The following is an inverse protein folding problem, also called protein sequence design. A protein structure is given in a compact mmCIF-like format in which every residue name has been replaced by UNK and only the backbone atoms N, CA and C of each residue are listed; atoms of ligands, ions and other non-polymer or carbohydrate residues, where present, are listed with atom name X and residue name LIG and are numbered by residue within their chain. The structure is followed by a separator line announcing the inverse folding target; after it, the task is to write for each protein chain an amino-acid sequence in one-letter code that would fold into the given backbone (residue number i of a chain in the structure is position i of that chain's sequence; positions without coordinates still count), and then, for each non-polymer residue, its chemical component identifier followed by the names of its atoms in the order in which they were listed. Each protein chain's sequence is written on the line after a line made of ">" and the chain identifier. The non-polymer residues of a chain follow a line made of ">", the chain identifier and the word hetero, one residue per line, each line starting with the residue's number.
data_IF_192724365639
#
_entry.id   IF_192724365639
#
_cell.length_a   1.000
_cell.length_b   1.000
_cell.length_c   1.000
_cell.angle_alpha   90.00
_cell.angle_beta   90.00
_cell.angle_gamma   90.00
#
_symmetry.space_group_name_H-M   'P 1'
#
loop_
_entity.id
_entity.type
_entity.pdbx_description
1 polymer ?
#
# COMPACT_ATOMS: atom_id res chain seq x y z
N UNK A 1 -4.09 -3.84 34.65
CA UNK A 1 -5.06 -4.34 34.09
C UNK A 1 -6.27 -5.10 34.46
N UNK A 2 -7.18 -4.62 34.37
CA UNK A 2 -8.48 -5.35 35.00
C UNK A 2 -8.49 -6.64 33.81
N UNK A 3 -8.92 -7.78 33.76
CA UNK A 3 -9.52 -8.56 32.58
C UNK A 3 -10.54 -9.32 32.98
N UNK A 4 -10.86 -9.67 31.71
CA UNK A 4 -12.41 -10.35 31.89
C UNK A 4 -12.58 -11.33 30.92
N UNK A 5 -12.79 -12.68 31.53
CA UNK A 5 -12.58 -13.35 30.59
C UNK A 5 -13.97 -13.83 30.14
N UNK A 6 -13.77 -13.64 28.26
CA UNK A 6 -15.26 -14.02 27.71
C UNK A 6 -14.98 -15.40 26.72
N UNK A 7 -16.24 -15.67 26.67
CA UNK A 7 -16.33 -17.58 25.72
C UNK A 7 -17.73 -17.29 25.09
N UNK A 8 -17.34 -17.47 23.49
CA UNK A 8 -18.65 -17.57 22.78
C UNK A 8 -18.26 -18.49 21.44
N UNK A 9 -19.39 -19.20 21.45
CA UNK A 9 -19.29 -20.28 20.04
C UNK A 9 -19.67 -19.28 18.72
N UNK A 10 -18.30 -19.37 17.61
CA UNK A 10 -18.69 -18.50 16.52
C UNK A 10 -19.45 -19.35 15.50
N UNK A 11 -20.19 -19.18 14.71
CA UNK A 11 -20.21 -20.11 13.41
C UNK A 11 -18.82 -20.24 12.14
N UNK A 12 -18.99 -21.03 12.18
CA UNK A 12 -18.02 -21.65 11.17
C UNK A 12 -18.48 -21.44 9.23
N UNK A 13 -18.41 -20.84 8.57
CA UNK A 13 -18.89 -20.23 7.44
C UNK A 13 -18.38 -21.33 5.97
N UNK A 14 -17.65 -20.74 5.54
CA UNK A 14 -16.79 -21.23 4.20
C UNK A 14 -15.27 -21.12 4.30
N UNK A 15 -14.47 -21.91 3.73
CA UNK A 15 -12.76 -22.44 3.65
C UNK A 15 -12.57 -21.32 2.43
N UNK A 16 -11.03 -20.96 2.14
CA UNK A 16 -10.98 -20.39 1.03
C UNK A 16 -9.37 -20.58 0.79
N UNK A 17 -9.38 -20.64 0.01
CA UNK A 17 -7.26 -21.27 -0.34
C UNK A 17 -6.60 -20.04 0.04
N UNK A 18 -6.87 -18.69 -0.49
CA UNK A 18 -6.47 -17.48 0.46
C UNK A 18 -7.29 -16.40 0.98
N UNK A 19 -6.81 -16.20 2.19
CA UNK A 19 -7.85 -15.00 2.74
C UNK A 19 -7.08 -13.95 2.81
N UNK A 20 -7.20 -12.79 2.29
CA UNK A 20 -7.07 -11.16 2.00
C UNK A 20 -7.49 -10.46 3.12
N UNK A 21 -6.37 -9.82 3.99
CA UNK A 21 -6.84 -9.25 5.30
C UNK A 21 -6.45 -7.99 4.70
N UNK A 22 -8.04 -6.78 4.22
CA UNK A 22 -7.35 -5.69 3.99
C UNK A 22 -7.53 -5.38 2.25
N UNK A 23 -8.49 -4.68 2.04
CA UNK A 23 -8.79 -4.21 0.34
C UNK A 23 -8.16 -3.46 -0.02
N UNK A 24 -6.83 -2.44 0.51
CA UNK A 24 -5.80 -1.26 0.31
C UNK A 24 -5.11 -2.26 -1.26
N UNK A 25 -4.09 -0.88 -1.79
CA UNK A 25 -3.91 -1.59 -2.77
C UNK A 25 -3.16 -2.83 -2.89
N UNK A 26 -2.65 -2.82 -1.90
CA UNK A 26 -1.60 -3.97 -1.78
C UNK A 26 -2.92 -5.11 -1.93
N UNK A 27 -4.28 -5.14 -0.70
CA UNK A 27 -4.88 -6.50 -0.62
C UNK A 27 -5.50 -6.67 -2.33
N UNK A 28 -5.99 -5.42 -3.11
CA UNK A 28 -6.66 -5.36 -4.28
C UNK A 28 -5.65 -6.33 -5.41
N UNK A 29 -4.43 -6.09 -5.01
CA UNK A 29 -3.30 -6.92 -6.01
C UNK A 29 -3.07 -8.65 -5.94
N UNK A 30 -2.92 -8.80 -4.27
CA UNK A 30 -2.91 -10.03 -3.84
C UNK A 30 -4.24 -10.97 -4.27
N UNK A 31 -5.25 -10.10 -4.27
CA UNK A 31 -6.42 -10.74 -4.26
C UNK A 31 -6.85 -11.18 -5.86
N UNK A 32 -6.57 -9.81 -6.42
CA UNK A 32 -6.55 -10.42 -7.89
C UNK A 32 -5.57 -11.49 -8.50
N UNK A 33 -4.56 -11.23 -8.12
CA UNK A 33 -3.49 -12.07 -8.55
C UNK A 33 -3.61 -13.79 -8.13
N UNK A 34 -4.44 -14.09 -6.95
CA UNK A 34 -4.39 -15.76 -6.40
C UNK A 34 -5.48 -15.97 -7.10
N UNK A 35 -6.03 -14.76 -7.40
CA UNK A 35 -7.51 -15.33 -8.24
C UNK A 35 -7.37 -15.68 -9.64
N UNK A 36 -6.47 -15.15 -10.56
CA UNK A 36 -5.67 -15.40 -11.73
C UNK A 36 -4.92 -16.99 -11.64
N UNK A 37 -4.76 -17.27 -10.41
CA UNK A 37 -4.21 -18.49 -10.12
C UNK A 37 -4.78 -19.52 -9.63
N UNK A 38 -5.98 -19.35 -10.04
CA UNK A 38 -6.82 -20.13 -9.97
C UNK A 38 -7.30 -20.88 -8.31
N UNK A 39 -6.99 -19.78 -7.37
CA UNK A 39 -7.46 -20.37 -6.18
C UNK A 39 -8.57 -19.49 -5.83
N UNK A 40 -9.16 -19.97 -4.73
CA UNK A 40 -10.51 -19.72 -4.29
C UNK A 40 -10.28 -18.40 -3.47
N UNK A 41 -10.66 -16.97 -3.42
CA UNK A 41 -9.87 -16.18 -2.83
C UNK A 41 -11.24 -15.45 -2.04
N UNK A 42 -11.00 -14.74 -1.06
CA UNK A 42 -11.63 -14.00 -0.18
C UNK A 42 -10.99 -12.78 0.18
N UNK A 43 -11.14 -11.49 0.18
CA UNK A 43 -10.94 -10.07 0.62
C UNK A 43 -11.58 -9.60 1.79
N UNK A 44 -11.56 -9.32 3.03
CA UNK A 44 -11.82 -8.97 3.86
C UNK A 44 -11.44 -6.83 3.98
N UNK A 45 -12.72 -6.12 3.82
CA UNK A 45 -12.45 -4.93 3.50
C UNK A 45 -13.23 -4.03 4.86
N UNK A 46 -12.48 -3.61 6.01
CA UNK A 46 -13.33 -2.86 7.24
C UNK A 46 -13.96 -1.29 6.70
N UNK A 47 -13.93 -1.15 5.39
CA UNK A 47 -14.96 0.02 4.77
C UNK A 47 -15.73 -0.66 3.73
N UNK A 48 -16.55 0.64 2.87
CA UNK A 48 -16.84 0.16 1.77
C UNK A 48 -16.50 0.52 0.81
N UNK A 49 -15.27 0.71 0.75
CA UNK A 49 -14.82 1.56 -1.09
C UNK A 49 -13.51 0.40 -0.71
N UNK A 50 -12.54 -0.17 -1.85
CA UNK A 50 -11.40 -0.66 -1.96
C UNK A 50 -10.40 0.06 -2.24
N UNK A 51 -8.89 0.03 -1.77
CA UNK A 51 -7.84 0.92 -2.35
C UNK A 51 -7.31 1.51 -0.92
N UNK A 52 -8.02 1.57 -0.32
CA UNK A 52 -7.61 2.08 1.29
C UNK A 52 -6.97 3.84 1.02
N UNK A 53 -5.61 3.53 1.36
CA UNK A 53 -5.23 5.12 1.25
C UNK A 53 -5.06 5.79 -0.28
N UNK A 54 -4.88 5.18 -1.74
CA UNK A 54 -5.18 5.32 -3.01
C UNK A 54 -6.34 5.83 -3.22
N UNK A 55 -7.56 5.68 -2.49
CA UNK A 55 -9.21 6.22 -2.70
C UNK A 55 -9.61 6.94 -1.61
N UNK A 56 -9.93 5.90 -0.42
CA UNK A 56 -10.74 6.79 0.46
C UNK A 56 -9.37 7.53 1.40
N UNK A 57 -7.81 7.53 1.70
CA UNK A 57 -7.20 8.28 2.38
C UNK A 57 -6.96 9.20 1.50
N UNK A 58 -7.30 9.71 0.03
CA UNK A 58 -7.03 10.85 -0.72
C UNK A 58 -5.92 10.79 -1.30
N UNK A 59 -4.88 9.88 -0.57
CA UNK A 59 -3.23 9.75 -1.71
C UNK A 59 -3.28 9.33 -3.42
N UNK A 60 -4.15 9.98 -3.97
CA UNK A 60 -4.48 9.64 -5.47
C UNK A 60 -3.54 10.28 -6.57
N UNK A 61 -2.22 9.61 -6.28
CA UNK A 61 -1.18 9.99 -6.95
C UNK A 61 -0.12 8.58 -6.93
N UNK A 62 -0.09 7.39 -8.40
CA UNK A 62 0.99 6.71 -8.31
C UNK A 62 2.15 7.73 -8.49
N UNK A 63 3.33 7.38 -7.38
CA UNK A 63 3.96 8.12 -7.63
C UNK A 63 5.47 7.55 -8.85
N UNK A 64 6.62 8.09 -9.05
CA UNK A 64 7.36 7.52 -10.01
C UNK A 64 7.45 6.15 -10.09
N UNK A 65 7.50 5.35 -11.26
CA UNK A 65 7.44 4.16 -11.53
C UNK A 65 9.12 3.94 -12.50
N UNK A 66 9.73 4.48 -12.80
CA UNK A 66 11.01 4.57 -13.19
C UNK A 66 12.00 4.93 -12.45
N UNK A 67 13.26 5.00 -12.89
CA UNK A 67 14.80 5.64 -12.55
C UNK A 67 14.76 6.56 -12.81
N UNK A 68 14.07 7.78 -12.47
CA UNK A 68 14.07 9.16 -13.69
C UNK A 68 15.15 9.67 -14.74
N UNK A 69 15.72 8.24 -15.23
CA UNK A 69 16.10 8.40 -17.15
C UNK A 69 15.50 7.82 -17.87
N UNK A 70 14.49 7.49 -17.75
CA UNK A 70 13.39 7.11 -18.52
C UNK A 70 13.23 5.77 -18.58
N UNK A 71 13.50 4.87 -18.24
CA UNK A 71 13.40 3.13 -17.86
C UNK A 71 12.55 3.13 -16.89
N UNK A 72 11.60 1.99 -17.15
CA UNK A 72 10.30 1.62 -16.02
C UNK A 72 10.89 0.43 -15.24
N UNK A 73 10.93 0.76 -13.94
CA UNK A 73 11.34 -0.62 -13.07
C UNK A 73 9.96 -1.14 -12.29
N UNK A 74 8.86 -0.44 -11.61
CA UNK A 74 8.06 -0.77 -11.11
C UNK A 74 7.25 -1.00 -12.37
N UNK A 75 7.06 -2.17 -13.22
CA UNK A 75 6.15 -3.57 -13.96
C UNK A 75 5.19 -3.87 -13.52
N UNK A 76 4.92 -4.87 -14.14
CA UNK A 76 4.12 -6.12 -13.86
C UNK A 76 2.37 -5.64 -13.35
N UNK A 77 2.17 -5.91 -12.27
CA UNK A 77 0.86 -5.37 -11.70
C UNK A 77 0.54 -3.78 -11.42
N UNK A 78 2.04 -3.34 -11.32
CA UNK A 78 1.83 -1.99 -10.75
C UNK A 78 1.28 -1.22 -11.76
N UNK A 79 2.22 -1.49 -13.53
CA UNK A 79 1.63 -0.85 -14.41
C UNK A 79 0.02 -0.89 -14.98
N UNK A 80 -0.29 -2.21 -14.48
CA UNK A 80 -1.59 -2.45 -14.60
C UNK A 80 -2.36 -1.89 -14.21
N UNK A 81 -2.34 -1.04 -12.49
CA UNK A 81 -2.61 -0.29 -12.15
C UNK A 81 -3.37 1.12 -12.05
N UNK A 82 -1.82 1.57 -12.56
CA UNK A 82 -1.77 2.41 -12.94
C UNK A 82 -2.64 3.14 -13.85
N UNK A 83 -2.88 1.82 -15.08
CA UNK A 83 -3.05 1.89 -16.63
C UNK A 83 -4.90 2.07 -16.32
N UNK A 84 -5.35 1.17 -15.42
CA UNK A 84 -6.48 1.27 -14.03
C UNK A 84 -7.31 2.46 -14.04
N UNK A 85 -6.47 3.01 -13.29
CA UNK A 85 -6.81 4.30 -12.53
C UNK A 85 -7.10 5.20 -13.19
N UNK A 86 -6.55 6.03 -14.81
CA UNK A 86 -6.74 6.63 -15.30
C UNK A 86 -7.81 6.20 -16.70
N UNK A 87 -7.85 4.63 -16.93
CA UNK A 87 -9.25 4.43 -17.67
C UNK A 87 -10.18 5.25 -17.97
N UNK A 88 -11.23 5.65 -16.91
CA UNK A 88 -11.97 6.39 -17.14
C UNK A 88 -12.11 7.54 -16.24
N UNK A 89 -11.15 7.85 -15.65
CA UNK A 89 -10.51 9.32 -14.90
C UNK A 89 -9.96 10.02 -15.32
N UNK A 90 -9.62 11.05 -14.97
CA UNK A 90 -8.23 11.82 -15.64
C UNK A 90 -6.91 11.45 -14.96
N UNK A 91 -6.09 11.77 -15.76
CA UNK A 91 -4.46 11.82 -15.96
C UNK A 91 -4.06 12.97 -15.56
N UNK A 92 -2.54 12.54 -15.54
CA UNK A 92 -1.47 13.94 -15.44
C UNK A 92 -0.37 13.65 -15.92
N UNK A 93 -0.58 11.78 -16.62
CA UNK A 93 0.56 11.14 -17.02
C UNK A 93 0.90 12.04 -18.50
N UNK A 94 2.58 12.00 -18.32
CA UNK A 94 2.91 12.79 -19.26
C UNK A 94 2.61 11.82 -20.30
N UNK A 95 3.25 12.52 -21.97
CA UNK A 95 2.67 12.05 -23.32
C UNK A 95 3.60 11.08 -23.81
N UNK A 96 5.28 10.92 -23.39
CA UNK A 96 5.74 10.40 -23.57
C UNK A 96 5.44 8.48 -22.89
N UNK A 97 4.66 9.07 -22.01
CA UNK A 97 4.36 7.78 -21.12
C UNK A 97 3.12 6.82 -21.36
N UNK A 98 2.62 7.55 -22.41
CA UNK A 98 1.20 6.92 -22.82
C UNK A 98 0.99 5.67 -23.08
N UNK A 99 2.34 5.39 -23.78
CA UNK A 99 2.26 3.79 -24.67
C UNK A 99 2.97 2.69 -23.19
N UNK A 100 2.09 1.94 -23.26
CA UNK A 100 2.85 0.84 -22.31
C UNK A 100 3.65 0.15 -22.63
N UNK A 101 4.62 -0.36 -22.02
CA UNK A 101 6.41 -0.65 -21.83
C UNK A 101 7.00 0.16 -22.64
N UNK A 102 6.84 1.11 -22.85
CA UNK A 102 8.20 1.92 -23.59
C UNK A 102 8.86 2.84 -22.73
N UNK A 103 10.07 2.50 -23.55
CA UNK A 103 11.36 3.77 -22.43
C UNK A 103 10.87 4.86 -23.08
N UNK A 104 11.02 5.60 -22.09
CA UNK A 104 11.08 7.21 -22.83
C UNK A 104 12.76 7.88 -22.03
N UNK A 105 12.55 9.03 -23.66
CA UNK A 105 13.79 9.78 -23.28
C UNK A 105 14.33 9.93 -21.83
N UNK A 106 15.51 9.77 -22.03
CA UNK A 106 16.06 10.12 -20.43
C UNK A 106 15.92 11.44 -19.63
N UNK A 107 15.97 12.91 -21.05
CA UNK A 107 15.89 14.34 -20.42
C UNK A 107 14.60 15.09 -20.50
N UNK A 108 13.19 13.79 -20.55
CA UNK A 108 12.32 14.60 -20.83
C UNK A 108 11.66 15.23 -19.27
N UNK A 109 12.50 15.29 -18.61
CA UNK A 109 11.93 15.73 -17.18
C UNK A 109 11.00 15.54 -16.31
N UNK A 110 10.08 14.77 -17.05
CA UNK A 110 8.92 13.94 -15.80
C UNK A 110 9.31 12.72 -15.88
N UNK A 111 9.07 12.16 -14.54
CA UNK A 111 9.33 10.79 -14.45
C UNK A 111 7.90 10.15 -14.58
N UNK A 112 7.61 8.48 -14.78
CA UNK A 112 6.41 8.09 -15.13
C UNK A 112 5.64 7.87 -13.97
N UNK A 113 4.85 9.16 -13.65
CA UNK A 113 4.05 9.33 -12.49
C UNK A 113 2.61 9.52 -12.89
N UNK A 114 1.32 9.48 -12.15
CA UNK A 114 0.09 10.19 -12.56
C UNK A 114 -0.65 10.66 -11.17
N UNK A 115 -1.74 11.76 -11.49
CA UNK A 115 -2.64 11.54 -10.76
C UNK A 115 -4.06 11.20 -11.19
N UNK A 116 -4.77 10.48 -10.07
CA UNK A 116 -6.60 10.27 -10.83
C UNK A 116 -7.01 10.20 -10.27
N UNK A 117 -8.32 9.82 -10.81
CA UNK A 117 -10.04 10.05 -9.98
C UNK A 117 -9.86 8.70 -8.57
N UNK A 118 -9.97 8.93 -7.49
CA UNK A 118 -9.70 8.13 -6.60
C UNK A 118 -10.67 7.07 -6.29
N UNK A 119 -12.15 7.62 -6.57
CA UNK A 119 -13.51 6.83 -6.43
C UNK A 119 -13.78 6.53 -7.80
N UNK A 120 -13.30 7.10 -8.68
CA UNK A 120 -13.43 6.22 -10.44
C UNK A 120 -12.77 5.06 -10.28
N UNK A 121 -11.56 4.70 -9.73
CA UNK A 121 -10.33 3.86 -9.40
C UNK A 121 -11.03 2.82 -8.58
N UNK A 122 -11.59 3.30 -7.34
CA UNK A 122 -12.30 2.17 -6.43
C UNK A 122 -13.17 1.14 -6.88
N UNK A 123 -14.27 2.11 -7.63
CA UNK A 123 -15.31 1.16 -8.69
C UNK A 123 -14.40 0.37 -9.31
N UNK A 124 -13.70 0.51 -10.36
CA UNK A 124 -13.22 -0.44 -11.25
C UNK A 124 -12.19 -1.41 -10.57
N UNK A 125 -11.49 -1.25 -9.25
CA UNK A 125 -10.87 -1.97 -8.23
C UNK A 125 -12.28 -3.44 -8.18
N UNK A 126 -13.18 -2.64 -7.73
CA UNK A 126 -14.43 -3.42 -7.37
C UNK A 126 -15.04 -3.95 -8.38
N UNK A 127 -14.59 -4.07 -9.81
CA UNK A 127 -15.16 -4.37 -10.89
C UNK A 127 -13.94 -5.79 -11.56
N UNK A 128 -12.85 -5.36 -11.22
CA UNK A 128 -11.97 -5.96 -11.94
C UNK A 128 -12.04 -7.50 -10.67
N UNK A 129 -11.78 -7.53 -9.65
CA UNK A 129 -12.14 -8.43 -8.35
C UNK A 129 -13.21 -9.16 -8.55
N UNK A 130 -14.35 -8.82 -8.85
CA UNK A 130 -15.69 -8.98 -8.91
C UNK A 130 -15.34 -10.06 -9.79
N UNK A 131 -15.38 -9.55 -11.51
CA UNK A 131 -15.01 -10.31 -12.48
C UNK A 131 -13.42 -11.43 -12.31
N UNK A 132 -13.22 -11.42 -11.62
CA UNK A 132 -11.91 -12.40 -11.23
C UNK A 132 -12.64 -13.07 -10.27
N UNK A 133 -13.71 -13.57 -9.60
CA UNK A 133 -14.26 -14.31 -8.39
C UNK A 133 -13.65 -14.25 -7.51
N UNK A 134 -13.36 -13.08 -6.93
CA UNK A 134 -12.62 -12.84 -5.31
C UNK A 134 -14.20 -12.20 -4.72
N UNK A 135 -14.26 -13.40 -3.83
CA UNK A 135 -15.33 -13.09 -3.03
C UNK A 135 -15.02 -11.88 -1.96
N UNK A 136 -15.68 -10.48 -1.98
CA UNK A 136 -15.73 -9.53 -1.46
C UNK A 136 -16.89 -8.90 -0.33
N UNK A 137 -16.12 -9.12 0.95
CA UNK A 137 -16.72 -8.83 2.12
C UNK A 137 -16.41 -7.31 2.50
N UNK A 138 -17.37 -6.45 2.82
CA UNK A 138 -17.42 -4.93 2.69
C UNK A 138 -17.73 -4.90 4.05
N UNK A 139 -17.83 -4.14 4.95
CA UNK A 139 -17.88 -3.61 6.56
C UNK A 139 -17.64 -4.74 7.27
N UNK A 140 -16.64 -5.28 6.89
CA UNK A 140 -15.91 -6.74 7.62
C UNK A 140 -14.70 -6.31 8.40
N UNK A 141 -13.99 -6.85 9.49
CA UNK A 141 -13.06 -6.40 10.21
C UNK A 141 -12.94 -8.23 10.16
N UNK A 142 -11.16 -8.09 9.75
CA UNK A 142 -10.51 -9.14 9.95
C UNK A 142 -10.22 -9.38 11.41
N UNK A 143 -10.59 -9.39 12.18
CA UNK A 143 -10.62 -9.47 13.87
C UNK A 143 -9.72 -10.30 14.28
N UNK A 144 -9.28 -12.03 14.33
CA UNK A 144 -8.39 -12.74 14.91
C UNK A 144 -7.72 -13.51 13.96
N UNK A 145 -6.84 -13.98 13.71
CA UNK A 145 -6.45 -15.31 13.16
C UNK A 145 -6.14 -16.22 14.40
N UNK A 146 -6.78 -17.47 13.75
CA UNK A 146 -7.01 -18.76 15.21
C UNK A 146 -5.40 -19.58 14.31
N UNK A 147 -5.04 -19.42 15.86
CA UNK A 147 -3.89 -20.00 15.61
C UNK A 147 -3.31 -21.53 16.27
N UNK A 148 -2.81 -22.71 14.75
CA UNK A 148 -2.35 -24.03 16.23
C UNK A 148 -0.85 -24.13 15.60
N UNK A 149 -0.57 -23.63 16.81
CA UNK A 149 1.34 -23.56 16.72
C UNK A 149 1.64 -22.39 15.80
N UNK A 150 2.18 -22.71 14.85
CA UNK A 150 2.78 -21.68 13.20
C UNK A 150 1.70 -21.83 12.67
N UNK A 151 0.54 -22.21 12.66
CA UNK A 151 -0.47 -22.58 11.23
C UNK A 151 -1.75 -21.47 11.60
N UNK A 152 -2.02 -20.79 10.80
CA UNK A 152 -3.45 -20.25 11.13
C UNK A 152 -4.46 -20.93 10.15
N UNK A 153 -5.40 -21.48 10.96
CA UNK A 153 -6.32 -22.44 10.28
C UNK A 153 -7.62 -21.52 9.63
N UNK A 154 -7.72 -20.25 9.91
CA UNK A 154 -8.51 -18.68 9.61
C UNK A 154 -8.36 -17.92 10.24
N UNK A 155 -9.56 -16.86 9.61
CA UNK A 155 -9.79 -15.59 10.50
C UNK A 155 -11.45 -15.63 11.11
N UNK A 156 -11.16 -15.28 12.18
CA UNK A 156 -11.94 -14.68 13.01
C UNK A 156 -12.85 -13.30 12.31
N UNK A 157 -14.31 -13.04 11.79
CA UNK A 157 -14.25 -11.69 11.39
C UNK A 157 -15.28 -11.17 12.03
N UNK A 158 -15.47 -9.80 11.96
CA UNK A 158 -16.15 -9.09 13.03
C UNK A 158 -16.95 -7.59 11.89
N UNK A 159 -18.50 -8.17 11.94
CA UNK A 159 -19.61 -7.71 10.89
C UNK A 159 -20.88 -7.20 11.55
N UNK A 160 -21.55 -6.80 10.46
CA UNK A 160 -23.65 -6.65 11.01
C UNK A 160 -23.68 -8.15 11.28
N UNK A 161 -23.10 -8.80 10.35
CA UNK A 161 -23.76 -10.47 10.99
C UNK A 161 -23.06 -11.20 11.89
N UNK A 162 -22.51 -10.69 13.14
CA UNK A 162 -21.72 -10.51 14.55
C UNK A 162 -20.31 -11.23 13.89
N UNK A 163 -20.14 -11.84 15.08
CA UNK A 163 -18.59 -12.58 14.28
C UNK A 163 -18.82 -14.15 13.64
N UNK A 164 -17.94 -14.19 13.19
CA UNK A 164 -18.18 -15.48 11.97
C UNK A 164 -16.07 -15.56 11.58
N UNK A 165 -16.40 -17.29 11.68
CA UNK A 165 -15.22 -17.96 11.20
C UNK A 165 -15.03 -18.61 9.62
N UNK A 166 -13.81 -18.27 9.19
CA UNK A 166 -13.79 -18.29 7.82
C UNK A 166 -12.28 -19.26 7.55
N UNK A 167 -11.98 -20.28 7.11
CA UNK A 167 -11.08 -21.13 7.28
C UNK A 167 -10.32 -20.62 5.89
N UNK A 168 -8.74 -20.66 6.17
CA UNK A 168 -8.01 -20.30 5.10
C UNK A 168 -6.85 -21.44 5.27
N UNK A 169 -6.03 -21.99 3.68
CA UNK A 169 -4.79 -22.41 3.45
C UNK A 169 -4.19 -21.25 3.54
N UNK A 170 -4.11 -20.07 3.36
CA UNK A 170 -2.59 -18.64 2.97
C UNK A 170 -3.46 -17.73 3.59
N UNK A 171 -2.89 -16.86 4.59
CA UNK A 171 -3.87 -15.38 5.11
C UNK A 171 -2.18 -14.30 4.31
N UNK A 172 -2.98 -13.67 3.44
CA UNK A 172 -2.05 -12.37 3.32
C UNK A 172 -2.69 -10.89 4.35
N UNK A 173 -1.79 -10.99 4.95
CA UNK A 173 -1.88 -9.51 5.73
C UNK A 173 -1.72 -8.01 5.10
N UNK A 174 -2.73 -7.24 4.33
CA UNK A 174 -2.68 -6.56 3.56
C UNK A 174 -3.47 -5.36 4.85
N UNK A 175 -3.72 -5.08 5.69
CA UNK A 175 -4.27 -4.62 6.83
C UNK A 175 -3.55 -2.80 6.54
N UNK A 176 -2.31 -3.09 6.19
CA UNK A 176 -1.08 -2.00 6.21
C UNK A 176 -0.92 -1.36 7.65
N UNK A 177 -1.32 -1.97 8.73
CA UNK A 177 -1.28 -1.84 9.97
C UNK A 177 -0.09 -3.40 10.89
N UNK A 178 -0.06 -4.85 10.11
CA UNK A 178 0.14 -5.83 10.15
C UNK A 178 -0.60 -6.14 11.39
N UNK A 179 -1.86 -6.32 11.33
CA UNK A 179 -3.16 -6.88 12.41
C UNK A 179 -3.12 -7.78 12.62
N UNK A 180 -2.88 -8.69 11.48
CA UNK A 180 -3.31 -9.75 11.37
C UNK A 180 -1.77 -10.60 12.22
N UNK A 181 -1.10 -10.27 11.55
CA UNK A 181 0.39 -10.72 11.27
C UNK A 181 0.81 -10.35 13.29
N UNK A 182 1.07 -9.39 13.74
CA UNK A 182 0.63 -8.76 15.22
C UNK A 182 -0.46 -10.00 16.04
N UNK A 183 -1.22 -9.62 15.71
CA UNK A 183 -2.54 -10.46 16.35
C UNK A 183 -1.57 -12.59 16.55
N UNK A 184 -1.08 -12.39 15.22
CA UNK A 184 -0.74 -13.98 15.11
C UNK A 184 0.41 -14.58 16.75
N UNK A 185 0.79 -13.37 16.54
CA UNK A 185 2.02 -13.31 17.53
C UNK A 185 3.41 -13.65 16.85
N UNK A 186 3.11 -13.08 15.15
CA UNK A 186 4.48 -12.25 15.04
C UNK A 186 5.14 -11.35 15.17
N UNK A 187 6.35 -11.10 15.30
CA UNK A 187 6.81 -10.11 15.82
C UNK A 187 7.25 -8.88 14.87
N UNK A 188 6.50 -7.63 15.58
CA UNK A 188 6.13 -6.66 15.17
C UNK A 188 7.22 -5.19 14.92
N UNK A 189 7.56 -4.40 14.40
CA UNK A 189 8.37 -2.87 14.90
C UNK A 189 7.07 -1.99 14.58
N UNK A 190 7.14 -0.86 15.62
CA UNK A 190 6.67 0.15 15.14
C UNK A 190 7.20 1.67 14.57
N UNK A 191 6.39 2.06 13.45
CA UNK A 191 6.87 2.89 13.09
C UNK A 191 6.28 4.67 13.87
N UNK A 192 6.69 5.83 12.90
CA UNK A 192 6.13 6.92 13.19
C UNK A 192 5.64 7.77 12.72
N UNK A 193 4.53 8.37 12.76
CA UNK A 193 4.18 9.50 11.11
C UNK A 193 4.70 10.93 12.31
N UNK A 194 4.64 11.80 10.95
CA UNK A 194 4.09 13.96 11.31
C UNK A 194 2.75 13.81 11.41
N UNK A 195 2.50 15.27 11.64
CA UNK A 195 1.02 15.90 11.88
C UNK A 195 1.10 16.14 10.27
N UNK A 196 0.56 15.31 9.64
CA UNK A 196 -0.08 15.44 8.07
C UNK A 196 -1.21 15.55 8.05
N UNK A 197 -2.21 15.89 7.62
CA UNK A 197 -3.28 15.64 7.42
C UNK A 197 -3.93 16.58 5.90
N UNK A 198 -5.03 16.06 5.11
CA UNK A 198 -5.11 16.56 4.09
C UNK A 198 -6.40 16.05 3.93
N UNK A 199 -7.47 17.35 3.59
CA UNK A 199 -9.07 17.01 2.74
C UNK A 199 -9.25 17.57 1.09
N UNK A 200 -10.30 17.21 0.58
CA UNK A 200 -10.39 17.75 -1.01
C UNK A 200 -11.80 19.04 -0.61
N UNK A 201 -11.08 19.90 -1.30
CA UNK A 201 -11.97 20.76 -1.17
C UNK A 201 -12.61 21.54 -2.95
N UNK A 202 -13.62 22.52 -2.99
CA UNK A 202 -13.45 23.40 -4.12
C UNK A 202 -14.02 24.51 -3.76
N UNK A 203 -13.38 26.08 -4.68
CA UNK A 203 -13.70 26.92 -3.71
C UNK A 203 -14.10 27.89 -5.55
N UNK A 204 -14.60 28.80 -5.52
CA UNK A 204 -14.81 29.83 -6.62
C UNK A 204 -13.88 30.34 -7.56
N UNK A 205 -12.45 30.06 -6.94
CA UNK A 205 -11.01 30.51 -8.13
C UNK A 205 -11.11 28.70 -8.51
N UNK A 206 -11.01 27.83 -7.83
CA UNK A 206 -10.70 26.32 -8.51
C UNK A 206 -11.95 26.14 -9.58
N UNK A 207 -12.97 26.43 -8.93
CA UNK A 207 -14.37 26.23 -10.21
C UNK A 207 -14.18 27.30 -11.49
N UNK A 208 -13.82 28.44 -11.61
CA UNK A 208 -13.30 29.41 -12.83
C UNK A 208 -12.18 28.45 -13.26
N UNK A 209 -10.81 28.29 -12.71
CA UNK A 209 -10.27 26.96 -13.62
C UNK A 209 -10.45 25.94 -14.21
N UNK A 210 -11.83 25.45 -13.52
CA UNK A 210 -11.88 24.29 -14.21
C UNK A 210 -12.55 24.45 -15.49
N UNK A 211 -13.47 25.60 -15.18
CA UNK A 211 -14.68 25.91 -16.38
C UNK A 211 -13.49 26.47 -17.45
N UNK A 212 -12.89 27.21 -17.52
CA UNK A 212 -11.43 27.66 -18.37
C UNK A 212 -10.77 26.81 -18.88
N UNK A 213 -10.37 25.91 -18.46
CA UNK A 213 -9.46 25.13 -18.80
C UNK A 213 -10.47 23.60 -19.50
N UNK A 214 -11.81 23.48 -19.27
CA UNK A 214 -12.53 22.44 -19.58
C UNK A 214 -11.96 20.85 -18.88
N UNK A 215 -11.52 21.15 -17.56
CA UNK A 215 -11.31 19.79 -17.19
C UNK A 215 -11.87 19.78 -15.70
N UNK A 216 -13.18 19.15 -15.08
CA UNK A 216 -13.92 19.26 -14.20
C UNK A 216 -12.53 18.90 -12.85
N UNK A 217 -11.60 17.93 -13.17
CA UNK A 217 -10.81 17.62 -11.35
C UNK A 217 -10.22 19.52 -10.93
N UNK A 218 -9.74 19.73 -12.40
CA UNK A 218 -9.20 21.28 -11.89
C UNK A 218 -9.92 22.13 -10.35
N UNK A 219 -11.28 21.62 -10.35
CA UNK A 219 -12.04 22.41 -9.50
C UNK A 219 -11.77 21.67 -7.82
N UNK A 220 -11.15 20.48 -8.00
CA UNK A 220 -11.13 19.96 -6.61
C UNK A 220 -9.11 20.63 -5.95
N UNK A 221 -9.09 21.22 -5.13
CA UNK A 221 -7.90 21.49 -4.40
C UNK A 221 -7.99 20.30 -3.16
N UNK A 222 -6.55 21.10 -2.90
CA UNK A 222 -6.31 20.46 -1.29
C UNK A 222 -7.05 21.52 0.19
N UNK A 223 -7.03 21.25 0.68
CA UNK A 223 -7.39 21.67 2.29
C UNK A 223 -6.61 21.11 3.00
N UNK A 224 -5.17 21.36 4.16
CA UNK A 224 -4.38 20.71 5.06
C UNK A 224 -4.86 21.16 6.58
N UNK A 225 -5.37 20.10 7.29
CA UNK A 225 -5.20 20.37 8.48
C UNK A 225 -3.69 20.16 9.54
N UNK A 226 -3.18 19.43 9.68
CA UNK A 226 -1.56 18.81 10.04
C UNK A 226 -0.69 19.79 9.03
N UNK A 227 0.22 20.44 9.55
CA UNK A 227 1.33 21.52 8.67
C UNK A 227 2.79 20.36 8.16
N UNK A 228 2.71 18.91 8.60
CA UNK A 228 4.06 18.47 8.67
C UNK A 228 4.26 17.79 6.94
N UNK A 229 5.30 18.17 7.04
CA UNK A 229 5.84 17.32 5.24
C UNK A 229 6.33 15.82 5.32
N UNK A 230 7.05 15.37 4.31
CA UNK A 230 7.55 13.60 4.86
C UNK A 230 8.51 13.33 5.24
N UNK A 231 9.46 14.66 5.52
CA UNK A 231 10.99 14.96 6.35
C UNK A 231 10.54 15.47 7.60
N UNK A 232 9.37 15.74 8.00
CA UNK A 232 9.03 16.14 9.25
C UNK A 232 9.15 18.12 9.40
N UNK A 233 9.59 18.86 8.22
CA UNK A 233 9.62 19.81 7.99
C UNK A 233 7.89 20.32 8.44
N UNK A 234 7.81 21.42 9.01
CA UNK A 234 6.24 22.34 9.82
C UNK A 234 6.01 21.21 10.54
N UNK A 235 6.43 20.16 11.68
CA UNK A 235 5.94 19.73 12.61
C UNK A 235 6.03 20.69 13.68
N UNK A 236 5.01 20.65 14.65
CA UNK A 236 4.83 21.43 15.18
C UNK A 236 5.69 20.87 16.82
N UNK A 237 6.74 21.89 17.35
CA UNK A 237 6.94 21.22 18.26
C UNK A 237 6.64 20.57 19.62
N UNK A 238 5.27 20.81 20.13
CA UNK A 238 4.23 20.61 21.17
C UNK A 238 3.30 19.62 20.33
N UNK A 239 3.23 18.66 19.39
CA UNK A 239 3.23 17.44 18.65
C UNK A 239 3.68 16.19 18.54
N UNK A 240 3.93 15.38 19.56
CA UNK A 240 4.42 14.23 19.40
C UNK A 240 4.42 13.56 18.06
N UNK A 241 5.12 13.24 17.62
CA UNK A 241 4.75 11.10 16.53
C UNK A 241 3.77 10.60 16.70
N UNK A 242 3.17 10.56 16.00
CA UNK A 242 2.22 9.16 15.93
C UNK A 242 2.48 7.92 15.45
N UNK A 243 2.51 6.95 15.88
CA UNK A 243 2.28 5.66 15.83
C UNK A 243 1.23 4.58 15.00
N UNK A 244 -0.07 5.10 15.57
CA UNK A 244 -1.18 5.06 14.57
C UNK A 244 -1.76 3.35 14.88
N UNK A 245 -0.99 2.58 15.96
CA UNK A 245 -1.19 1.45 16.49
C UNK A 245 -2.43 1.40 17.83
N UNK A 246 -2.77 2.43 18.29
CA UNK A 246 -3.41 2.64 19.31
C UNK A 246 -4.79 3.45 19.08
N UNK A 247 -5.85 2.90 19.40
CA UNK A 247 -7.24 3.75 19.65
C UNK A 247 -7.32 4.96 19.93
N UNK A 248 -6.13 5.38 20.75
CA UNK A 248 -6.36 6.49 21.30
C UNK A 248 -5.39 7.57 20.52
N UNK A 249 -4.13 7.27 20.48
CA UNK A 249 -3.67 7.94 19.16
C UNK A 249 -3.94 8.20 18.41
N UNK A 250 -4.61 7.15 17.19
CA UNK A 250 -5.40 7.38 16.42
C UNK A 250 -6.45 8.74 16.41
N UNK A 251 -7.14 8.21 17.68
CA UNK A 251 -8.16 9.32 18.10
C UNK A 251 -7.94 11.27 17.64
N UNK A 252 -6.90 10.55 19.00
CA UNK A 252 -5.95 12.18 19.16
C UNK A 252 -5.60 12.99 17.51
N UNK A 253 -5.38 12.43 16.91
CA UNK A 253 -4.58 12.41 15.23
C UNK A 253 -5.47 13.11 14.67
N UNK A 254 -6.91 12.23 14.37
CA UNK A 254 -7.90 12.59 13.57
C UNK A 254 -8.38 13.88 14.54
N UNK A 255 -8.93 13.89 16.00
CA UNK A 255 -9.32 15.01 16.55
C UNK A 255 -8.65 16.40 15.70
N UNK A 256 -7.63 16.30 16.53
CA UNK A 256 -6.69 17.67 15.97
C UNK A 256 -6.50 18.12 15.07
N UNK A 257 -6.60 17.18 14.07
CA UNK A 257 -6.41 17.72 12.52
C UNK A 257 -7.43 18.05 11.72
N UNK A 258 -8.64 17.54 12.26
CA UNK A 258 -10.14 18.03 12.19
C UNK A 258 -9.89 19.29 12.28
N UNK A 259 -9.47 19.38 14.01
CA UNK A 259 -10.17 20.81 14.70
C UNK A 259 -9.27 22.10 14.04
N UNK A 260 -8.30 21.40 13.89
CA UNK A 260 -7.56 22.62 12.85
C UNK A 260 -7.48 23.24 11.60
N UNK A 261 -8.08 21.91 11.06
CA UNK A 261 -9.09 22.09 9.85
C UNK A 261 -9.97 23.53 9.88
N UNK A 262 -10.98 23.00 10.62
CA UNK A 262 -11.94 23.67 10.67
C UNK A 262 -11.55 25.29 11.80
N UNK A 263 -10.99 25.37 12.23
CA UNK A 263 -10.44 26.54 13.05
C UNK A 263 -9.62 27.53 11.78
N UNK A 264 -9.53 26.61 10.88
CA UNK A 264 -8.75 27.94 9.39
C UNK A 264 -10.27 28.21 8.39
N UNK A 265 -10.75 27.36 8.63
CA UNK A 265 -12.27 27.24 7.81
C UNK A 265 -13.15 28.65 8.52
N UNK A 266 -13.13 28.52 9.82
CA UNK A 266 -13.77 29.79 10.56
C UNK A 266 -13.45 30.96 10.60
N UNK A 267 -12.01 31.40 9.68
CA UNK A 267 -11.11 32.48 9.57
C UNK A 267 -11.69 32.78 8.14
N UNK A 268 -12.43 32.11 7.27
CA UNK A 268 -12.27 32.32 5.99
C UNK A 268 -14.10 32.57 5.68
N UNK A 269 -14.53 33.70 4.48
CA UNK A 269 -15.32 33.62 3.91
C UNK A 269 -15.94 32.61 3.61
N UNK A 270 -17.07 32.18 4.34
CA UNK A 270 -17.83 31.11 4.57
C UNK A 270 -18.47 30.54 2.95
N UNK A 271 -18.67 31.29 2.16
CA UNK A 271 -19.66 31.36 0.72
C UNK A 271 -18.38 31.21 -0.61
N UNK A 272 -17.10 31.20 0.08
CA UNK A 272 -15.80 31.07 -0.82
C UNK A 272 -15.58 29.95 -1.10
N UNK A 273 -15.66 28.66 -0.24
CA UNK A 273 -15.32 27.25 -0.36
C UNK A 273 -16.36 26.32 0.13
N UNK A 274 -16.24 24.98 -0.52
CA UNK A 274 -16.78 23.72 0.37
C UNK A 274 -15.85 23.12 0.59
N UNK A 275 -16.09 22.26 1.35
CA UNK A 275 -15.09 20.68 2.19
C UNK A 275 -15.88 19.46 1.45
N UNK A 276 -15.60 19.12 0.42
CA UNK A 276 -16.01 17.79 -0.87
C UNK A 276 -16.03 16.61 0.18
N UNK A 277 -14.86 16.51 0.33
CA UNK A 277 -13.90 15.21 1.17
C UNK A 277 -13.25 14.92 2.50
N UNK A 278 -13.93 14.38 3.12
CA UNK A 278 -12.95 14.51 4.20
C UNK A 278 -12.15 13.20 4.30
N UNK A 279 -10.62 12.27 4.64
CA UNK A 279 -10.21 11.12 4.39
C UNK A 279 -10.91 10.38 5.37
N UNK A 280 -11.23 9.34 4.66
CA UNK A 280 -11.80 8.82 5.36
C UNK A 280 -11.11 6.88 6.18
N UNK A 281 -9.87 7.74 6.64
CA UNK A 281 -9.04 6.92 7.03
C UNK A 281 -7.91 7.80 7.67
N UNK A 282 -7.40 7.19 8.36
CA UNK A 282 -5.90 7.88 8.88
C UNK A 282 -5.14 8.22 7.71
N UNK A 283 -4.33 9.49 7.28
CA UNK A 283 -3.04 8.97 6.32
C UNK A 283 -1.89 8.96 6.99
N UNK A 284 -1.60 7.56 8.05
CA UNK A 284 -0.43 7.37 8.32
C UNK A 284 0.29 6.41 7.10
N UNK A 285 2.14 7.17 7.02
CA UNK A 285 2.74 6.25 6.24
C UNK A 285 3.21 5.49 6.83
N UNK A 286 3.80 4.86 8.35
CA UNK A 286 4.48 3.84 8.63
C UNK A 286 3.43 3.62 10.27
N UNK A 287 3.39 2.81 10.15
CA UNK A 287 2.92 2.59 11.64
C UNK A 287 3.40 1.69 12.17
N UNK A 288 3.07 0.56 11.52
CA UNK A 288 3.83 -1.06 12.05
C UNK A 288 4.25 -1.53 10.93
N UNK A 289 5.36 -2.82 10.95
CA UNK A 289 5.88 -3.84 9.60
C UNK A 289 6.25 -4.85 10.70
N UNK A 290 5.94 -5.92 9.78
CA UNK A 290 6.46 -7.20 10.06
C UNK A 290 7.92 -7.13 10.36
N UNK A 291 8.72 -7.73 11.46
CA UNK A 291 9.86 -7.86 11.74
C UNK A 291 9.98 -9.49 11.19
N UNK A 292 10.32 -9.38 9.87
CA UNK A 292 10.52 -10.42 8.98
C UNK A 292 11.66 -10.62 8.94
N UNK A 293 12.58 -11.83 8.37
CA UNK A 293 13.40 -12.73 8.26
C UNK A 293 14.67 -11.82 7.62
N UNK A 294 14.51 -10.79 7.16
CA UNK A 294 15.14 -9.53 6.74
C UNK A 294 14.90 -8.34 7.06
N UNK A 295 15.30 -7.44 7.09
CA UNK A 295 14.87 -6.06 7.36
C UNK A 295 15.68 -4.97 6.46
N UNK A 296 14.84 -4.83 5.14
CA UNK A 296 15.87 -3.72 3.83
C UNK A 296 16.51 -2.23 4.44
N UNK A 297 17.23 -1.96 4.82
CA UNK A 297 17.61 -0.57 4.61
C UNK A 297 18.46 0.33 4.00
N UNK A 298 18.16 1.78 4.36
CA UNK A 298 18.63 2.42 3.30
C UNK A 298 20.31 2.38 2.73
N UNK A 299 20.90 1.55 3.05
CA UNK A 299 22.37 1.01 2.70
C UNK A 299 21.88 -0.05 1.86
N UNK A 300 20.72 -0.95 1.89
CA UNK A 300 20.58 -1.82 0.51
C UNK A 300 20.14 -1.57 -0.96
N UNK A 301 20.32 0.21 -0.89
CA UNK A 301 20.18 0.17 -2.32
C UNK A 301 21.50 0.02 -3.28
N UNK A 302 20.80 -0.49 -4.47
CA UNK A 302 22.23 -1.21 -5.28
C UNK A 302 22.39 -2.83 -4.76
N UNK A 303 21.73 -3.04 -3.79
CA UNK A 303 21.58 -4.77 -3.33
C UNK A 303 20.83 -5.50 -3.92
N UNK A 304 21.76 -6.39 -4.76
CA UNK A 304 20.63 -7.84 -5.49
C UNK A 304 20.53 -8.85 -4.32
N UNK A 305 19.20 -9.01 -4.06
CA UNK A 305 19.08 -10.16 -3.05
C UNK A 305 18.59 -11.70 -4.20
N UNK A 306 19.20 -12.58 -3.76
CA UNK A 306 18.58 -14.00 -4.27
C UNK A 306 17.14 -14.62 -4.39
N UNK A 307 16.45 -13.57 -3.11
CA UNK A 307 15.44 -13.99 -2.48
C UNK A 307 14.04 -12.74 -3.32
N UNK A 308 14.48 -12.00 -4.11
CA UNK A 308 14.00 -10.66 -4.77
C UNK A 308 12.64 -11.28 -5.10
N UNK A 309 11.78 -10.59 -4.68
CA UNK A 309 10.37 -10.79 -5.62
C UNK A 309 9.67 -9.23 -6.55
N UNK A 310 10.66 -8.53 -6.30
CA UNK A 310 10.51 -7.44 -7.16
C UNK A 310 11.44 -6.27 -7.28
N UNK A 311 12.04 -5.82 -8.11
CA UNK A 311 13.01 -4.22 -7.84
C UNK A 311 11.84 -3.23 -8.13
N UNK A 312 11.96 -2.44 -7.39
CA UNK A 312 11.52 -1.06 -7.11
C UNK A 312 12.29 0.16 -6.86
N UNK A 313 11.87 1.62 -7.49
CA UNK A 313 13.07 2.92 -8.06
C UNK A 313 12.02 3.38 -6.92
N UNK A 314 13.04 4.62 -6.49
CA UNK A 314 13.07 5.45 -5.01
C UNK A 314 11.61 6.75 -6.07
N UNK A 315 11.10 7.12 -5.62
CA UNK A 315 9.83 7.80 -5.84
C UNK A 315 10.13 9.57 -6.08
N UNK A 316 11.45 9.68 -5.07
CA UNK A 316 12.16 11.22 -4.53
C UNK A 316 13.36 10.91 -5.11
N UNK A 317 14.19 10.26 -4.95
CA UNK A 317 15.48 10.03 -5.56
C UNK A 317 15.83 9.67 -6.37
N UNK A 318 16.10 10.18 -7.73
CA UNK A 318 16.30 9.64 -8.78
C UNK A 318 17.67 8.79 -8.45
N UNK A 319 17.66 7.62 -9.51
CA UNK A 319 18.25 6.56 -9.89
C UNK A 319 18.46 5.43 -8.29
N UNK A 320 17.85 5.90 -7.43
CA UNK A 320 18.54 5.01 -6.02
C UNK A 320 17.21 3.77 -6.81
N UNK A 321 17.62 2.64 -6.70
CA UNK A 321 16.99 0.97 -7.32
C UNK A 321 16.82 0.27 -5.36
N UNK A 322 15.88 -0.48 -5.54
CA UNK A 322 16.14 -1.76 -4.34
C UNK A 322 15.59 -2.55 -5.00
N UNK A 323 15.41 -3.76 -4.24
CA UNK A 323 14.89 -5.12 -4.12
C UNK A 323 14.27 -5.51 -3.16
N UNK A 324 13.27 -6.04 -3.54
CA UNK A 324 12.11 -6.59 -2.18
C UNK A 324 12.58 -8.17 -2.12
N UNK A 325 13.49 -8.60 -0.98
CA UNK A 325 13.22 -10.04 -1.02
C UNK A 325 12.13 -10.76 -0.17
N UNK A 326 12.06 -11.89 -0.49
CA UNK A 326 10.42 -12.40 0.21
C UNK A 326 10.46 -12.45 1.20
N UNK A 327 11.82 -12.36 2.01
CA UNK A 327 11.92 -12.78 3.71
C UNK A 327 11.88 -11.76 3.93
N UNK A 328 11.54 -10.40 3.52
CA UNK A 328 11.03 -9.02 4.45
C UNK A 328 9.36 -9.28 3.87
N UNK A 329 8.77 -10.17 3.70
CA UNK A 329 7.17 -10.36 3.72
C UNK A 329 7.02 -11.53 4.75
N UNK A 330 7.79 -12.04 4.90
CA UNK A 330 7.63 -13.20 5.68
C UNK A 330 8.19 -13.79 7.01
N UNK A 331 7.59 -14.72 8.10
CA UNK A 331 8.51 -15.04 9.43
C UNK A 331 8.75 -16.75 9.65
N UNK A 332 9.92 -17.03 9.41
CA UNK A 332 10.10 -18.83 9.56
C UNK A 332 9.42 -18.97 10.84
N UNK A 333 8.58 -20.38 10.99
CA UNK A 333 7.88 -20.83 12.30
C UNK A 333 6.64 -20.15 12.27
N UNK A 334 6.07 -19.75 11.16
CA UNK A 334 4.86 -19.49 10.74
C UNK A 334 4.69 -19.54 9.43
N UNK A 335 3.62 -20.57 9.38
CA UNK A 335 3.73 -21.46 7.68
C UNK A 335 3.16 -21.13 6.60
N UNK A 336 2.25 -20.25 6.82
CA UNK A 336 0.92 -19.76 6.12
C UNK A 336 0.54 -17.91 6.53
N UNK A 337 1.73 -17.51 6.97
CA UNK A 337 0.81 -16.05 6.97
C UNK A 337 2.27 -15.42 6.52
N UNK A 338 1.40 -14.54 5.07
CA UNK A 338 2.68 -13.45 4.59
C UNK A 338 1.68 -11.64 4.72
N UNK A 339 2.72 -10.84 4.37
CA UNK A 339 2.27 -9.41 4.77
C UNK A 339 2.75 -9.15 3.53
N UNK A 340 1.81 -7.83 3.00
CA UNK A 340 2.19 -6.94 1.92
C UNK A 340 1.99 -5.37 1.90
N UNK A 341 2.42 -4.39 1.42
CA UNK A 341 2.38 -3.40 0.92
C UNK A 341 3.19 -2.32 2.28
N UNK A 342 2.75 -1.35 3.04
CA UNK A 342 3.32 -1.00 3.99
C UNK A 342 3.95 -1.72 5.01
N UNK A 343 3.64 -2.52 5.39
CA UNK A 343 3.80 -3.86 6.31
C UNK A 343 4.67 -4.32 6.17
N UNK A 344 6.05 -4.28 5.03
CA UNK A 344 7.09 -5.08 4.69
C UNK A 344 7.83 -4.60 5.36
N UNK A 345 9.36 -5.82 5.87
CA UNK A 345 10.00 -5.49 7.04
C UNK A 345 11.08 -4.43 5.86
N UNK A 346 10.87 -2.70 6.34
CA UNK A 346 12.16 -1.80 5.45
C UNK A 346 11.92 -1.11 7.09
N UNK A 347 13.02 -0.31 7.03
CA UNK A 347 13.32 0.61 7.89
C UNK A 347 14.04 2.00 7.39
N UNK A 348 14.10 3.19 8.47
CA UNK A 348 13.96 4.50 7.50
C UNK A 348 13.51 4.72 6.35
N UNK A 349 14.52 5.59 5.40
CA UNK A 349 14.07 6.17 4.01
C UNK A 349 13.56 4.28 3.28
N UNK A 350 14.23 3.64 3.71
CA UNK A 350 13.54 2.11 2.39
C UNK A 350 12.57 2.22 3.05
N UNK A 351 11.90 2.33 4.17
CA UNK A 351 10.66 1.96 4.47
C UNK A 351 9.42 2.96 4.00
N UNK A 352 9.89 4.62 3.64
CA UNK A 352 9.79 5.60 2.75
C UNK A 352 9.10 4.61 0.91
N UNK A 353 9.75 4.30 0.74
CA UNK A 353 10.71 3.86 -0.67
C UNK A 353 9.31 2.91 -0.34
N UNK A 354 9.21 1.16 0.06
CA UNK A 354 8.40 0.36 0.52
C UNK A 354 7.14 0.26 0.58
N UNK A 355 6.79 1.60 0.93
CA UNK A 355 5.04 1.74 1.37
C UNK A 355 4.47 2.31 0.44
N UNK A 356 4.74 3.06 -0.39
CA UNK A 356 4.03 3.82 -1.60
C UNK A 356 3.14 2.65 -2.92
N UNK A 357 2.57 3.63 -3.48
CA UNK A 357 1.51 2.77 -4.59
C UNK A 357 2.30 1.41 -5.37
N UNK A 358 3.07 1.90 -6.06
CA UNK A 358 3.39 0.84 -7.14
C UNK A 358 4.19 -0.46 -6.04
N UNK A 359 4.98 -0.01 -5.69
CA UNK A 359 5.62 -1.62 -4.37
C UNK A 359 4.88 -1.51 -3.52
N UNK A 360 3.75 -1.24 -2.74
CA UNK A 360 2.80 -1.73 -2.50
C UNK A 360 1.65 -2.80 -3.47
N UNK A 361 1.34 -2.50 -4.64
CA UNK A 361 1.04 -3.44 -5.52
C UNK A 361 1.66 -4.76 -5.75
N UNK A 362 2.82 -4.36 -6.09
CA UNK A 362 4.34 -5.44 -6.57
C UNK A 362 4.29 -6.36 -5.10
N UNK A 363 4.54 -5.95 -4.45
CA UNK A 363 4.48 -7.10 -3.08
C UNK A 363 3.11 -7.63 -2.91
N UNK A 364 1.81 -7.11 -2.84
CA UNK A 364 0.65 -7.73 -2.79
C UNK A 364 0.96 -8.87 -4.28
N UNK A 365 0.78 -8.55 -5.25
CA UNK A 365 1.28 -9.85 -6.22
C UNK A 365 2.02 -10.65 -6.22
N UNK A 366 3.61 -10.66 -5.86
CA UNK A 366 4.33 -11.15 -5.15
C UNK A 366 3.83 -12.37 -3.73
N UNK A 367 3.29 -11.67 -2.90
CA UNK A 367 2.42 -12.43 -1.91
C UNK A 367 1.88 -13.51 -2.27
N UNK A 368 0.30 -13.04 -3.21
CA UNK A 368 -0.34 -13.73 -4.12
C UNK A 368 0.36 -15.25 -5.02
N UNK A 369 1.55 -14.92 -5.28
CA UNK A 369 2.23 -15.80 -6.17
C UNK A 369 2.86 -16.66 -5.06
N UNK A 370 3.96 -16.50 -4.40
CA UNK A 370 4.23 -17.29 -2.91
C UNK A 370 3.41 -17.71 -2.49
N UNK A 371 1.94 -17.62 -1.69
CA UNK A 371 0.91 -18.07 -1.18
C UNK A 371 0.49 -19.25 -2.04
N UNK A 372 -0.15 -18.49 -3.31
CA UNK A 372 -0.57 -19.85 -4.52
C UNK A 372 0.54 -20.88 -4.57
N UNK A 373 2.17 -20.89 -4.51
CA UNK A 373 2.96 -21.74 -4.73
C UNK A 373 3.11 -22.94 -3.40
N UNK A 374 2.95 -22.23 -2.01
CA UNK A 374 3.06 -22.90 -0.88
C UNK A 374 1.92 -23.64 -0.99
N UNK A 375 0.50 -22.74 -1.74
CA UNK A 375 -0.62 -24.09 -1.55
C UNK A 375 -0.39 -25.46 -2.53
N UNK A 376 0.41 -25.10 -3.74
CA UNK A 376 0.64 -26.30 -4.56
C UNK A 376 1.28 -27.16 -4.32
N UNK A 377 2.34 -26.81 -3.52
CA UNK A 377 3.32 -27.84 -3.15
C UNK A 377 3.57 -27.72 -1.81
N UNK A 378 2.52 -27.33 -0.76
CA UNK A 378 1.92 -27.92 0.53
C UNK A 378 3.47 -27.60 1.47
N UNK A 379 3.74 -26.61 1.38
CA UNK A 379 5.41 -25.81 2.01
C UNK A 379 4.58 -24.82 2.66
N UNK A 380 5.51 -24.47 3.84
CA UNK A 380 5.46 -23.03 4.41
C UNK A 380 5.75 -21.77 3.19
N UNK A 381 5.05 -20.89 3.36
CA UNK A 381 5.06 -20.23 2.60
C UNK A 381 6.83 -19.02 2.94
N UNK A 382 7.24 -19.14 3.86
CA UNK A 382 8.54 -18.82 4.08
C UNK A 382 9.72 -19.92 3.30
N UNK A 383 9.66 -20.75 2.80
CA UNK A 383 9.96 -21.87 2.81
C UNK A 383 10.11 -22.09 1.16
N UNK A 384 9.15 -21.37 0.62
CA UNK A 384 8.51 -22.00 -1.27
C UNK A 384 9.63 -21.71 -2.14
N UNK A 385 9.94 -22.57 -2.62
CA UNK A 385 11.33 -22.49 -3.92
C UNK A 385 10.94 -21.03 -4.60
N UNK A 386 12.34 -20.19 -4.45
CA UNK A 386 11.68 -18.82 -5.09
C UNK A 386 12.13 -18.55 -5.92
N UNK A 387 12.95 -20.00 -7.00
CA UNK A 387 13.25 -19.35 -8.44
C UNK A 387 11.70 -19.78 -8.86
N UNK A 388 10.89 -20.82 -8.87
CA UNK A 388 9.73 -20.88 -9.14
C UNK A 388 8.66 -19.51 -9.16
N UNK A 389 8.84 -18.99 -7.86
CA UNK A 389 8.19 -17.44 -7.66
C UNK A 389 8.39 -16.61 -8.71
N UNK A 390 9.76 -16.58 -8.64
CA UNK A 390 10.22 -15.39 -9.48
C UNK A 390 10.00 -15.89 -11.14
N UNK A 391 10.03 -17.29 -11.90
CA UNK A 391 9.83 -17.18 -12.62
C UNK A 391 8.51 -17.02 -13.12
N UNK A 392 7.43 -17.40 -11.81
CA UNK A 392 5.91 -16.54 -12.53
C UNK A 392 6.02 -15.11 -12.58
N UNK A 393 6.36 -14.24 -11.46
CA UNK A 393 6.72 -12.89 -11.63
C UNK A 393 7.54 -12.38 -13.01
N UNK A 394 8.50 -13.27 -13.58
CA UNK A 394 8.82 -12.78 -14.84
C UNK A 394 8.03 -12.86 -15.77
N UNK A 395 7.27 -14.24 -15.62
CA UNK A 395 6.38 -14.01 -16.93
C UNK A 395 4.83 -13.31 -17.19
N UNK A 396 5.00 -12.47 -15.93
CA UNK A 396 3.91 -11.13 -15.64
C UNK A 396 4.77 -10.40 -15.55
N UNK A 397 5.37 -9.91 -16.20
CA UNK A 397 6.40 -8.67 -16.51
C UNK A 397 6.90 -8.17 -15.19
N UNK A 398 7.41 -8.81 -13.80
CA UNK A 398 7.68 -8.08 -12.87
C UNK A 398 9.26 -8.26 -13.21
N UNK A 399 10.05 -6.73 -13.06
CA UNK A 399 11.09 -6.63 -13.17
C UNK A 399 11.70 -7.64 -11.52
N UNK A 400 12.52 -8.53 -11.70
CA UNK A 400 12.87 -9.14 -10.43
C UNK A 400 14.18 -8.77 -9.57
N UNK A 401 15.29 -8.57 -10.74
CA UNK A 401 16.29 -7.72 -10.60
C UNK A 401 16.65 -6.54 -11.71
N UNK A 402 16.71 -5.49 -11.00
CA UNK A 402 17.25 -4.37 -11.92
C UNK A 402 18.70 -4.62 -12.79
N UNK A 403 19.18 -4.26 -14.09
CA UNK A 403 20.24 -4.14 -14.51
C UNK A 403 21.42 -3.14 -13.47
N UNK A 404 22.49 -3.72 -13.17
CA UNK A 404 23.72 -3.13 -12.83
C UNK A 404 24.09 -1.86 -13.64
N UNK A 405 23.82 -1.82 -15.17
CA UNK A 405 23.82 -0.71 -15.96
C UNK A 405 22.85 0.44 -15.60
N UNK A 406 21.81 0.47 -14.77
CA UNK A 406 20.90 1.39 -14.53
C UNK A 406 21.76 2.11 -13.48
N UNK A 407 22.74 1.34 -12.64
CA UNK A 407 23.38 2.48 -11.28
C UNK A 407 24.37 3.09 -11.83
N UNK A 408 23.87 4.57 -11.44
CA UNK A 408 25.16 5.73 -11.56
C UNK A 408 26.51 5.59 -11.63
N UNK A 409 27.68 6.11 -12.28
CA UNK A 409 28.61 5.95 -12.38
C UNK A 409 28.72 6.58 -10.86
N UNK A 410 29.67 5.79 -9.96
CA UNK A 410 30.53 6.81 -8.93
C UNK A 410 29.40 6.24 -7.73
N UNK A 411 28.37 5.48 -8.22
CA UNK A 411 27.28 5.23 -6.33
C UNK A 411 27.88 3.47 -6.41
N UNK A 412 28.65 2.74 -6.90
CA UNK A 412 29.02 1.77 -6.34
C UNK A 412 29.92 1.34 -5.01
N UNK A 413 30.22 2.52 -4.38
CA UNK A 413 31.06 2.69 -3.18
C UNK A 413 30.04 3.49 -2.05
N UNK A 414 29.97 2.87 -0.52
CA UNK A 414 29.45 3.43 0.37
C UNK A 414 29.99 4.63 1.08
N UNK A 415 29.61 5.84 0.05
CA UNK A 415 30.03 7.10 0.48
C UNK A 415 29.11 7.95 -0.21
N UNK A 416 28.06 8.57 -0.08
CA UNK A 416 27.53 9.58 -1.07
C UNK A 416 26.05 10.45 -0.29
N UNK A 417 26.55 11.31 0.42
CA UNK A 417 25.43 12.15 0.97
C UNK A 417 24.72 13.35 -0.39
N UNK A 418 23.92 12.77 -0.93
CA UNK A 418 22.96 13.65 -1.61
C UNK A 418 22.73 14.89 -0.69
N UNK A 419 23.24 15.93 -1.13
CA UNK A 419 22.34 17.13 -1.30
C UNK A 419 20.67 17.70 -1.39
N UNK A 420 20.59 17.99 -0.29
CA UNK A 420 18.82 17.92 -0.93
C UNK A 420 18.59 19.03 -1.55
N UNK A 421 18.00 18.96 -2.90
CA UNK A 421 17.13 19.76 -3.40
C UNK A 421 15.56 19.72 -2.92
N UNK A 422 15.50 20.87 -2.24
CA UNK A 422 13.88 22.03 -1.86
C UNK A 422 12.95 21.65 -2.96
#
# INVERSE_FOLDING_TARGET
>A
MNTIDFKMSIPVRDSYDIIVCGGGIAGCAAALEGARHGKKVMLLEKSTVLGGLATMGLINYFVPMCNGRGVPICKGMAEEFLRLSIRYGYDTLHPAWKESNADAPADIGRRYDTAYSPYIFAMQLTEILRDAGVKLLFDCIASYPIMDGGHCTGIVTDSKSGLEFYGARQVIDTTGDCDIVQRAGIPTVDGRNFYSYFARQISIESCKRAVESGQAYRAVTTISGGSANLYGGGQPDNIDLYWGTSVENVSDYLIRNQLDMLEKLKKDDRLFREVTTLPMMPQFRTTRRIDGDITVHEEDKYKHFDDSVCAICDFDRRDYLYEVPLRSLTKRGFDNIITAGRSASADGYAWDVFRVIPPAILTGQAAAVAASHAIDEGCAVADCDIRKVQSVLESENVMIHFDDALIPEGHGGADGHAEGHM
#
